data_IF_415280713564
#
_entry.id   IF_415280713564
#
_cell.length_a   1.000
_cell.length_b   1.000
_cell.length_c   1.000
_cell.angle_alpha   90.00
_cell.angle_beta   90.00
_cell.angle_gamma   90.00
#
_symmetry.space_group_name_H-M   'P 1'
#
loop_
_entity.id
_entity.type
_entity.pdbx_description
1 polymer ?
#
# COMPACT_ATOMS: atom_id res chain seq x y z
N UNK A 1 19.13 -8.02 -9.78
CA UNK A 1 18.04 -9.54 -10.78
C UNK A 1 19.03 -9.87 -12.11
N UNK A 2 19.16 -10.92 -12.45
CA UNK A 2 20.03 -11.28 -13.33
C UNK A 2 19.31 -11.02 -15.11
N UNK A 3 19.58 -10.91 -16.07
CA UNK A 3 19.14 -10.63 -17.22
C UNK A 3 18.11 -12.01 -17.70
N UNK A 4 18.47 -12.74 -17.57
CA UNK A 4 17.74 -14.35 -17.87
C UNK A 4 16.51 -13.47 -17.09
N UNK A 5 16.15 -13.94 -15.78
CA UNK A 5 15.43 -13.87 -15.01
C UNK A 5 14.34 -12.26 -15.24
N UNK A 6 14.99 -11.33 -15.47
CA UNK A 6 14.06 -10.15 -16.21
C UNK A 6 13.62 -10.71 -17.32
N UNK A 7 13.96 -11.27 -18.22
CA UNK A 7 12.98 -11.29 -19.04
C UNK A 7 11.97 -12.38 -19.27
N UNK A 8 12.36 -13.17 -18.62
CA UNK A 8 11.03 -14.55 -17.88
C UNK A 8 9.87 -13.83 -17.20
N UNK A 9 10.29 -12.44 -16.52
CA UNK A 9 9.69 -12.06 -15.56
C UNK A 9 8.82 -11.38 -17.03
N UNK A 10 9.43 -10.37 -17.19
CA UNK A 10 9.05 -9.45 -18.70
C UNK A 10 7.94 -10.44 -19.59
N UNK A 11 8.25 -11.57 -19.74
CA UNK A 11 7.60 -12.52 -20.77
C UNK A 11 6.40 -12.76 -20.14
N UNK A 12 5.94 -13.17 -18.61
CA UNK A 12 5.13 -13.69 -18.27
C UNK A 12 4.39 -13.08 -16.75
N UNK A 13 4.75 -12.27 -16.18
CA UNK A 13 4.06 -11.48 -15.06
C UNK A 13 3.27 -10.25 -15.68
N UNK A 14 2.33 -10.88 -15.54
CA UNK A 14 1.24 -9.53 -15.48
C UNK A 14 1.10 -8.70 -15.04
N UNK A 15 1.46 -8.59 -13.28
CA UNK A 15 1.35 -7.85 -11.79
C UNK A 15 1.85 -7.85 -10.87
N UNK A 16 2.35 -7.40 -10.21
CA UNK A 16 3.29 -7.92 -8.45
C UNK A 16 2.13 -7.41 -7.60
N UNK A 17 1.91 -8.03 -6.55
CA UNK A 17 1.27 -7.20 -5.68
C UNK A 17 2.38 -7.42 -4.38
N UNK A 18 2.66 -6.41 -3.88
CA UNK A 18 4.05 -6.50 -3.29
C UNK A 18 3.29 -5.85 -1.79
N UNK A 19 4.10 -6.24 -0.23
CA UNK A 19 3.40 -6.22 0.98
C UNK A 19 4.69 -6.55 1.72
N UNK A 20 4.79 -5.50 2.01
CA UNK A 20 6.19 -4.87 2.96
C UNK A 20 5.95 -4.35 4.27
N UNK A 21 6.22 -4.82 5.49
CA UNK A 21 5.75 -4.25 6.81
C UNK A 21 4.56 -4.05 6.29
N UNK A 22 3.98 -5.92 6.77
CA UNK A 22 2.58 -5.78 5.94
C UNK A 22 1.60 -5.15 7.03
N UNK A 23 1.92 -4.81 8.38
CA UNK A 23 0.77 -4.63 9.54
C UNK A 23 1.62 -4.02 10.72
N UNK A 24 1.88 -2.84 10.60
CA UNK A 24 1.95 -1.75 11.65
C UNK A 24 1.08 -1.06 12.13
N UNK A 25 -0.33 -0.99 12.04
CA UNK A 25 -1.72 -0.59 12.55
C UNK A 25 -2.64 -0.55 11.49
N UNK A 26 -3.48 0.46 11.31
CA UNK A 26 -5.01 0.17 10.87
C UNK A 26 -5.22 0.72 9.79
N UNK A 27 -4.45 1.90 9.20
CA UNK A 27 -4.78 2.10 8.40
C UNK A 27 -3.93 2.04 7.04
N UNK A 28 -5.17 1.79 6.43
CA UNK A 28 -4.24 1.40 4.26
C UNK A 28 -3.59 2.07 4.01
N UNK A 29 -2.43 2.09 3.51
CA UNK A 29 -1.38 2.92 2.92
C UNK A 29 -1.01 2.31 1.75
N UNK A 30 -1.81 2.42 0.63
CA UNK A 30 -1.64 1.79 -0.69
C UNK A 30 -0.99 2.72 -1.73
N UNK A 31 0.06 2.13 -2.59
CA UNK A 31 0.44 2.88 -3.81
C UNK A 31 0.25 2.16 -5.21
N UNK A 32 -0.05 2.42 -6.14
CA UNK A 32 -0.36 1.49 -7.38
C UNK A 32 -0.04 2.10 -8.79
N UNK A 33 0.72 1.19 -9.62
CA UNK A 33 0.72 1.56 -11.13
C UNK A 33 -0.31 1.91 -11.55
N UNK A 34 -0.22 2.90 -12.37
CA UNK A 34 -1.73 3.77 -12.58
C UNK A 34 -2.62 2.69 -13.03
N UNK A 35 -2.24 1.93 -13.97
CA UNK A 35 -2.95 0.58 -14.30
C UNK A 35 -4.24 -0.05 -13.60
N UNK A 36 -3.84 0.00 -12.08
CA UNK A 36 -4.07 -0.53 -11.13
C UNK A 36 -4.78 -0.45 -10.16
N UNK A 37 -4.70 0.66 -10.11
CA UNK A 37 -5.57 1.95 -9.46
C UNK A 37 -7.21 1.18 -9.41
N UNK A 38 -7.46 1.31 -10.63
CA UNK A 38 -8.87 1.12 -10.25
C UNK A 38 -9.47 -0.27 -9.35
N UNK A 39 -8.45 -1.22 -10.46
CA UNK A 39 -8.42 -2.68 -9.68
C UNK A 39 -8.30 -2.36 -7.96
N UNK A 40 -7.44 -1.64 -7.57
CA UNK A 40 -7.44 -1.61 -6.35
C UNK A 40 -8.55 -0.88 -5.43
N UNK A 41 -9.48 -0.01 -6.07
CA UNK A 41 -10.14 0.59 -5.22
C UNK A 41 -11.45 -0.28 -5.38
N UNK A 42 -12.11 -1.18 -6.64
CA UNK A 42 -12.97 -1.78 -6.59
C UNK A 42 -12.58 -2.99 -5.86
N UNK A 43 -11.58 -3.49 -5.48
CA UNK A 43 -11.28 -4.84 -4.47
C UNK A 43 -11.72 -4.06 -2.93
N UNK A 44 -11.37 -2.56 -2.57
CA UNK A 44 -11.73 -2.53 -1.30
C UNK A 44 -12.75 -2.11 -1.08
N UNK A 45 -13.48 -1.75 -1.63
CA UNK A 45 -15.22 -1.90 -1.91
C UNK A 45 -15.77 -3.38 -1.69
N UNK A 46 -15.23 -4.48 -2.18
CA UNK A 46 -15.99 -5.74 -2.08
C UNK A 46 -15.28 -6.24 -0.67
N UNK A 47 -14.57 -5.83 0.48
CA UNK A 47 -13.88 -6.27 1.15
C UNK A 47 -14.30 -5.63 2.37
N UNK A 48 -15.55 -5.93 3.18
CA UNK A 48 -15.49 -5.74 4.80
C UNK A 48 -14.73 -4.78 5.29
N UNK A 49 -14.77 -4.12 6.17
CA UNK A 49 -13.78 -3.66 7.05
C UNK A 49 -13.87 -4.28 7.94
N UNK A 50 -12.38 -4.19 8.70
CA UNK A 50 -12.05 -5.19 9.88
C UNK A 50 -12.80 -4.24 11.08
N UNK A 51 -13.14 -2.89 11.13
CA UNK A 51 -13.99 -2.18 12.23
C UNK A 51 -15.17 -2.52 12.59
N UNK A 52 -15.85 -2.07 11.09
CA UNK A 52 -17.00 -2.26 11.40
C UNK A 52 -17.57 -2.87 9.93
N UNK A 53 -18.06 -4.40 9.93
CA UNK A 53 -18.41 -5.32 8.64
C UNK A 53 -19.42 -5.35 8.23
N UNK A 54 -20.52 -4.06 8.88
CA UNK A 54 -21.88 -3.77 7.90
C UNK A 54 -20.91 -2.41 7.04
N UNK A 55 -19.42 -2.27 6.73
CA UNK A 55 -18.95 -0.81 5.83
C UNK A 55 -18.51 -1.72 5.05
N UNK A 56 -17.72 -1.60 3.71
CA UNK A 56 -16.62 -1.80 2.81
C UNK A 56 -15.61 -1.33 3.69
N UNK A 57 -14.15 -1.45 2.96
CA UNK A 57 -13.29 -1.13 3.62
C UNK A 57 -12.96 0.52 2.81
N UNK A 58 -13.55 0.49 1.77
CA UNK A 58 -13.69 1.95 0.82
C UNK A 58 -14.69 2.51 1.82
N UNK A 59 -15.47 2.33 2.75
CA UNK A 59 -16.45 3.83 3.06
C UNK A 59 -15.83 4.15 4.21
N UNK A 60 -15.13 2.82 5.09
CA UNK A 60 -13.90 3.45 6.11
C UNK A 60 -13.22 4.01 6.01
N UNK A 61 -12.30 4.22 4.65
CA UNK A 61 -11.15 4.80 4.20
C UNK A 61 -11.59 6.11 4.03
N UNK A 62 -12.57 6.40 3.16
CA UNK A 62 -13.39 7.74 3.08
C UNK A 62 -14.00 8.83 4.09
N UNK A 63 -14.57 7.72 5.48
CA UNK A 63 -15.11 8.72 6.32
C UNK A 63 -13.71 8.98 7.13
N UNK A 64 -12.52 7.99 7.62
CA UNK A 64 -11.10 8.22 8.50
C UNK A 64 -10.26 9.72 7.35
N UNK A 65 -10.22 9.51 6.11
CA UNK A 65 -9.91 10.62 5.23
C UNK A 65 -11.00 11.81 5.64
N UNK A 66 -12.23 11.75 5.46
CA UNK A 66 -13.22 13.36 5.88
C UNK A 66 -12.92 13.55 7.19
N UNK A 67 -12.43 12.74 8.50
CA UNK A 67 -11.70 13.77 9.44
C UNK A 67 -10.39 14.21 10.18
N UNK A 68 -9.82 13.60 8.69
CA UNK A 68 -8.63 14.44 8.85
C UNK A 68 -8.10 15.78 8.36
N UNK A 69 -7.19 16.83 9.22
CA UNK A 69 -7.23 18.07 8.75
C UNK A 69 -6.57 18.22 7.73
N UNK A 70 -5.52 17.13 7.23
CA UNK A 70 -5.31 17.19 6.09
C UNK A 70 -5.50 16.27 4.78
N UNK A 71 -6.37 15.48 4.84
CA UNK A 71 -7.10 14.57 4.02
C UNK A 71 -8.14 14.71 3.81
N UNK A 72 -8.96 15.83 4.60
CA UNK A 72 -10.50 16.20 4.71
C UNK A 72 -11.35 16.40 2.88
N UNK A 73 -10.35 16.79 2.07
CA UNK A 73 -10.99 17.10 0.78
C UNK A 73 -10.15 16.20 -0.06
N UNK A 74 -9.42 14.74 0.15
CA UNK A 74 -8.91 13.77 -0.59
C UNK A 74 -9.81 12.77 -0.56
N UNK A 75 -10.06 11.89 -2.05
CA UNK A 75 -10.83 11.27 -2.10
C UNK A 75 -10.15 9.86 -2.15
N UNK A 76 -10.93 8.70 -1.77
CA UNK A 76 -10.10 7.47 -1.94
C UNK A 76 -9.59 7.45 -2.71
N UNK A 77 -9.70 7.45 -4.05
CA UNK A 77 -8.51 7.19 -5.11
C UNK A 77 -7.62 8.24 -4.89
N UNK A 78 -7.21 9.52 -4.84
CA UNK A 78 -6.75 10.29 -4.68
C UNK A 78 -5.28 10.14 -3.43
N UNK A 79 -6.01 9.40 -2.23
CA UNK A 79 -5.10 8.74 -1.32
C UNK A 79 -4.18 7.48 -2.23
N UNK A 80 -4.38 7.13 -2.87
CA UNK A 80 -4.15 5.75 -3.54
C UNK A 80 -2.62 6.72 -4.74
N UNK A 81 -1.75 6.54 -3.43
CA UNK A 81 -0.39 7.12 -4.03
C UNK A 81 0.17 6.29 -5.77
N UNK A 82 1.19 6.87 -6.15
CA UNK A 82 1.95 6.32 -7.62
C UNK A 82 2.85 5.22 -6.70
N UNK A 83 2.84 4.66 -6.93
CA UNK A 83 3.92 3.45 -6.99
C UNK A 83 5.32 4.35 -7.09
N UNK A 84 6.29 4.46 -6.29
CA UNK A 84 7.41 4.84 -5.50
C UNK A 84 8.43 3.49 -5.73
N UNK A 85 9.65 3.72 -5.30
CA UNK A 85 10.54 3.16 -4.58
C UNK A 85 10.65 2.60 -3.27
N UNK A 86 11.60 1.89 -2.82
CA UNK A 86 12.11 1.40 -1.17
C UNK A 86 11.57 -0.18 -1.20
N UNK A 87 11.08 -0.85 -2.27
CA UNK A 87 10.88 -2.45 -1.78
C UNK A 87 11.00 -2.77 -3.09
N UNK A 88 10.45 -3.92 -2.86
CA UNK A 88 10.72 -5.12 -3.91
C UNK A 88 10.03 -4.70 -5.00
N UNK A 89 8.92 -4.29 -5.15
CA UNK A 89 8.40 -3.62 -6.70
C UNK A 89 8.74 -2.54 -7.29
N UNK A 90 9.84 -2.17 -6.44
CA UNK A 90 10.85 -1.16 -7.72
C UNK A 90 11.70 -1.94 -8.71
N UNK A 91 12.09 -2.78 -8.52
CA UNK A 91 13.09 -4.15 -9.55
C UNK A 91 11.55 -4.06 -10.94
N UNK A 92 10.58 -4.84 -10.31
CA UNK A 92 9.56 -5.50 -11.04
C UNK A 92 9.51 -4.03 -11.76
N UNK A 93 8.72 -3.01 -11.57
CA UNK A 93 8.33 -1.60 -12.22
C UNK A 93 9.12 -1.18 -12.59
N UNK A 94 10.38 -0.96 -12.41
CA UNK A 94 11.16 0.01 -13.20
C UNK A 94 12.24 -0.64 -13.77
N UNK A 95 12.63 -1.63 -13.84
CA UNK A 95 13.87 -2.77 -14.80
C UNK A 95 12.51 -3.57 -15.26
N UNK A 96 11.68 -4.46 -14.83
CA UNK A 96 10.99 -5.45 -15.76
C UNK A 96 9.75 -4.76 -16.51
N UNK A 97 9.42 -3.69 -16.70
CA UNK A 97 7.94 -2.77 -16.62
C UNK A 97 6.69 -3.86 -16.40
N UNK A 98 6.80 -4.36 -15.18
CA UNK A 98 5.68 -4.95 -14.89
C UNK A 98 4.85 -4.10 -13.75
N UNK A 99 3.46 -4.22 -13.79
CA UNK A 99 2.77 -3.05 -13.30
C UNK A 99 2.70 -3.67 -11.14
N UNK A 100 2.91 -2.59 -10.57
CA UNK A 100 3.15 -2.95 -8.99
C UNK A 100 1.47 -2.78 -8.44
N UNK A 101 0.76 -3.34 -7.40
CA UNK A 101 0.81 -2.45 -6.54
C UNK A 101 1.35 -3.06 -4.73
N UNK A 102 1.40 -2.06 -4.38
CA UNK A 102 1.98 -1.95 -2.85
C UNK A 102 0.41 -1.68 -1.77
N UNK A 103 0.61 -2.24 -0.76
CA UNK A 103 0.27 -1.93 0.28
C UNK A 103 0.56 -2.10 1.81
N UNK A 104 0.04 -1.38 3.14
CA UNK A 104 0.44 -1.97 4.20
C UNK A 104 -0.18 -1.19 5.18
N UNK A 105 -0.44 -1.83 5.82
CA UNK A 105 -1.16 -1.25 7.16
C UNK A 105 -0.42 -0.23 8.44
N UNK A 106 -0.45 0.77 8.37
CA UNK A 106 0.08 1.98 9.08
C UNK A 106 -0.76 2.38 10.35
N UNK A 107 0.14 3.06 11.22
CA UNK A 107 -0.51 3.37 11.89
C UNK A 107 -1.76 4.78 11.70
N UNK A 108 -2.33 5.31 12.52
CA UNK A 108 -2.87 6.17 11.93
C UNK A 108 -2.86 7.18 12.44
N UNK A 109 -1.82 7.64 11.55
CA UNK A 109 -0.99 9.16 11.78
C UNK A 109 -2.00 10.44 12.63
N UNK A 110 -3.07 10.47 12.54
CA UNK A 110 -4.01 11.68 12.68
C UNK A 110 -4.09 11.48 14.05
N UNK A 111 -4.03 10.17 14.41
CA UNK A 111 -4.36 10.00 16.41
C UNK A 111 -2.64 9.87 17.10
N UNK A 112 -2.20 9.29 15.85
CA UNK A 112 -0.19 9.35 16.36
C UNK A 112 0.55 9.69 15.56
N UNK A 113 0.92 10.96 15.54
CA UNK A 113 1.84 11.51 14.37
C UNK A 113 3.32 11.48 14.80
N UNK A 114 3.86 10.88 15.34
CA UNK A 114 5.40 9.40 15.52
C UNK A 114 5.14 8.53 15.04
N UNK A 115 4.23 8.08 15.17
CA UNK A 115 4.23 6.22 14.64
C UNK A 115 5.02 5.40 13.92
N UNK A 116 5.48 4.42 14.10
CA UNK A 116 6.52 3.74 13.84
C UNK A 116 7.02 3.02 14.96
N UNK A 117 7.66 1.36 14.53
CA UNK A 117 8.20 1.41 15.51
C UNK A 117 10.15 1.62 15.48
N UNK A 118 10.50 2.29 16.59
CA UNK A 118 11.85 3.28 16.85
C UNK A 118 13.02 2.06 17.09
N UNK A 119 12.91 1.02 16.73
CA UNK A 119 14.18 -0.12 16.03
C UNK A 119 14.64 0.02 14.51
N UNK A 120 13.18 0.55 13.78
CA UNK A 120 13.29 0.14 12.28
C UNK A 120 14.69 0.43 11.93
N UNK A 121 15.41 -0.11 10.80
CA UNK A 121 16.34 0.20 10.43
C UNK A 121 17.59 1.02 11.04
N UNK A 122 17.81 0.53 12.63
CA UNK A 122 18.81 0.71 13.40
C UNK A 122 19.53 -0.93 14.17
N UNK A 123 20.46 -0.57 14.47
CA UNK A 123 21.24 -1.99 15.52
C UNK A 123 20.42 -2.43 16.67
N UNK A 124 19.63 -1.61 17.01
CA UNK A 124 18.64 -2.17 18.24
C UNK A 124 17.60 -3.13 17.33
N UNK A 125 17.52 -3.33 16.35
CA UNK A 125 16.19 -4.30 15.76
C UNK A 125 16.93 -5.37 15.98
N UNK A 126 16.07 -6.13 16.85
CA UNK A 126 16.52 -7.95 17.46
C UNK A 126 15.16 -8.29 16.98
N UNK A 127 15.55 -9.87 17.04
CA UNK A 127 14.13 -11.04 17.19
C UNK A 127 13.56 -10.99 18.44
N UNK A 128 13.84 -10.47 19.22
CA UNK A 128 13.12 -10.66 20.78
C UNK A 128 12.01 -9.44 20.76
#
# INVERSE_FOLDING_TARGET
MTDALRQKIMDRAVALINVDICIIGDILAPKASPILKDVFVEAIKAVPSTFDPSQSYYEFLEGWLATGEKTKDTSVEEYVKILGSGSDHHEFAFYAGVPGLYFSFRTDEQKYPKAGYPAYHTGFETFY
#
